data_IF_113292330837
#
_entry.id   IF_113292330837
#
_cell.length_a   1.000
_cell.length_b   1.000
_cell.length_c   1.000
_cell.angle_alpha   90.00
_cell.angle_beta   90.00
_cell.angle_gamma   90.00
#
_symmetry.space_group_name_H-M   'P 1'
#
loop_
_entity.id
_entity.type
_entity.pdbx_description
1 polymer ?
#
# COMPACT_ATOMS: atom_id res chain seq x y z
N UNK A 1 -12.64 5.41 -0.89
CA UNK A 1 -11.88 6.38 0.26
C UNK A 1 -10.53 6.09 0.09
N UNK A 2 -10.40 5.50 -1.00
CA UNK A 2 -8.94 4.26 -0.68
C UNK A 2 -7.75 4.97 -1.13
N UNK A 3 -7.75 5.85 -1.82
CA UNK A 3 -6.32 6.54 -2.47
C UNK A 3 -5.29 7.27 -1.74
N UNK A 4 -5.86 7.42 -0.22
CA UNK A 4 -4.87 7.90 0.87
C UNK A 4 -4.51 6.90 1.74
N UNK A 5 -4.41 5.60 1.51
CA UNK A 5 -4.09 3.79 2.67
C UNK A 5 -3.14 4.36 3.56
N UNK A 6 -1.47 5.11 2.76
CA UNK A 6 -0.83 5.78 3.89
C UNK A 6 -1.22 6.35 4.91
N UNK A 7 -1.82 7.51 5.12
CA UNK A 7 -2.84 8.31 6.05
C UNK A 7 -3.56 7.82 6.59
N UNK A 8 -3.83 6.21 6.01
CA UNK A 8 -5.41 5.91 7.34
C UNK A 8 -5.25 5.26 8.52
N UNK A 9 -4.31 6.25 9.67
CA UNK A 9 -3.80 5.86 11.05
C UNK A 9 -4.89 5.72 11.78
N UNK A 10 -5.85 7.13 12.02
CA UNK A 10 -7.12 7.38 12.59
C UNK A 10 -7.92 6.33 12.50
N UNK A 11 -8.35 5.73 11.01
CA UNK A 11 -9.28 4.89 10.58
C UNK A 11 -8.67 3.62 10.00
N UNK A 12 -7.62 3.39 10.62
CA UNK A 12 -6.91 1.91 10.14
C UNK A 12 -8.26 0.59 10.45
N UNK A 13 -9.01 0.45 11.39
CA UNK A 13 -9.51 -0.74 11.09
C UNK A 13 -10.68 -0.48 10.16
N UNK A 14 -11.00 0.63 9.56
CA UNK A 14 -12.22 0.81 8.67
C UNK A 14 -11.46 0.25 7.27
N UNK A 15 -9.81 0.54 7.00
CA UNK A 15 -9.60 0.51 5.80
C UNK A 15 -9.53 -1.32 5.75
N UNK A 16 -9.36 -2.25 6.71
CA UNK A 16 -9.51 -3.47 6.56
C UNK A 16 -11.15 -3.76 6.26
N UNK A 17 -11.85 -3.44 6.95
CA UNK A 17 -13.59 -3.57 6.00
C UNK A 17 -13.63 -3.08 4.67
N UNK A 18 -13.25 -2.44 4.40
CA UNK A 18 -13.24 -2.01 3.11
C UNK A 18 -13.01 -2.10 2.27
N UNK A 19 -10.90 -3.06 2.56
CA UNK A 19 -10.71 -3.90 1.41
C UNK A 19 -11.59 -5.53 1.21
N UNK A 20 -12.06 -5.93 2.67
CA UNK A 20 -12.47 -6.84 2.23
C UNK A 20 -13.75 -7.10 1.35
N UNK A 21 -14.57 -6.13 2.03
CA UNK A 21 -15.75 -5.82 1.20
C UNK A 21 -15.13 -5.70 -0.57
N UNK A 22 -14.24 -4.67 -0.99
CA UNK A 22 -13.88 -4.77 -2.17
C UNK A 22 -13.73 -6.06 -2.61
N UNK A 23 -13.02 -7.26 -2.23
CA UNK A 23 -13.23 -8.39 -2.32
C UNK A 23 -13.86 -9.24 -2.57
N UNK A 24 -14.99 -9.47 -1.65
CA UNK A 24 -16.12 -9.70 -1.90
C UNK A 24 -17.31 -9.34 -2.95
N UNK A 25 -16.71 -8.04 -3.38
CA UNK A 25 -17.34 -7.71 -5.02
C UNK A 25 -16.77 -8.12 -6.03
N UNK A 26 -15.57 -8.95 -5.55
CA UNK A 26 -15.01 -9.33 -6.99
C UNK A 26 -13.51 -8.84 -7.18
N UNK A 27 -12.93 -7.81 -6.81
CA UNK A 27 -11.79 -7.55 -6.91
C UNK A 27 -10.59 -8.95 -6.36
N UNK A 28 -9.91 -8.73 -7.16
CA UNK A 28 -8.68 -9.86 -7.59
C UNK A 28 -7.57 -9.05 -6.82
N UNK A 29 -7.30 -7.88 -6.85
CA UNK A 29 -5.91 -7.18 -6.57
C UNK A 29 -6.82 -6.07 -5.29
N UNK A 30 -5.89 -5.67 -4.40
CA UNK A 30 -6.32 -4.73 -3.62
C UNK A 30 -4.78 -4.02 -3.70
N UNK A 31 -5.27 -2.59 -3.78
CA UNK A 31 -3.66 -1.46 -4.00
C UNK A 31 -3.63 -1.12 -2.63
N UNK A 32 -2.70 -0.36 -2.32
CA UNK A 32 -1.87 0.17 -1.01
C UNK A 32 -1.46 1.37 -1.39
N UNK A 33 -1.83 2.03 -1.89
CA UNK A 33 -1.47 3.51 -2.38
C UNK A 33 -0.47 4.39 -1.14
N UNK A 34 0.75 4.45 -1.31
CA UNK A 34 1.54 5.72 -0.03
C UNK A 34 1.43 7.22 -0.73
N UNK A 35 0.43 7.55 -0.70
CA UNK A 35 0.07 8.39 -2.01
C UNK A 35 0.89 10.25 -1.72
N UNK A 36 1.21 10.51 -0.44
CA UNK A 36 1.90 11.08 0.33
C UNK A 36 2.73 10.78 0.94
N UNK A 37 4.09 10.33 0.84
CA UNK A 37 5.11 10.18 2.05
C UNK A 37 5.12 10.58 2.79
N UNK A 38 4.61 10.48 4.02
CA UNK A 38 4.85 11.40 5.30
C UNK A 38 5.35 10.69 6.27
N UNK A 39 5.31 9.00 6.55
CA UNK A 39 6.06 8.67 7.42
C UNK A 39 7.34 7.50 7.19
N UNK A 40 7.72 6.92 8.14
CA UNK A 40 9.44 6.05 7.71
C UNK A 40 8.16 4.60 7.14
N UNK A 41 9.17 4.12 6.31
CA UNK A 41 9.07 2.89 5.31
C UNK A 41 8.01 1.60 6.74
N UNK A 42 8.58 1.35 8.12
CA UNK A 42 7.80 0.40 8.56
C UNK A 42 6.91 1.16 9.02
N UNK A 43 6.27 2.12 9.14
CA UNK A 43 5.03 2.30 9.52
C UNK A 43 3.92 2.25 8.77
N UNK A 44 4.00 2.45 7.33
CA UNK A 44 3.46 1.51 5.91
C UNK A 44 3.66 0.29 6.16
N UNK A 45 4.80 -0.12 5.79
CA UNK A 45 4.79 -2.29 5.87
C UNK A 45 4.18 -2.84 7.05
N UNK A 46 3.99 -2.01 7.87
CA UNK A 46 3.76 -2.71 9.22
C UNK A 46 1.68 -2.40 8.78
N UNK A 47 1.32 -1.65 8.41
CA UNK A 47 0.00 -1.42 7.47
C UNK A 47 -0.24 -2.48 6.24
N UNK A 48 0.54 -2.85 5.79
CA UNK A 48 0.61 -3.54 4.29
C UNK A 48 0.63 -5.03 5.09
N UNK A 49 1.02 -5.28 6.01
CA UNK A 49 1.11 -6.78 6.93
C UNK A 49 -0.42 -6.76 7.57
N UNK A 50 -0.77 -5.94 8.43
CA UNK A 50 -2.15 -6.13 8.62
C UNK A 50 -3.08 -6.12 7.71
N UNK A 51 -2.74 -5.67 6.77
CA UNK A 51 -3.61 -5.88 5.65
C UNK A 51 -3.75 -7.45 5.21
N UNK A 52 -2.47 -7.96 4.76
CA UNK A 52 -1.66 -9.24 4.45
C UNK A 52 -2.52 -10.19 4.80
N UNK A 53 -2.57 -10.04 6.74
CA UNK A 53 -3.35 -10.79 7.57
C UNK A 53 -4.80 -11.02 7.50
N UNK A 54 -5.22 -10.09 6.96
CA UNK A 54 -7.09 -9.99 7.17
C UNK A 54 -7.36 -10.86 5.96
N UNK A 55 -6.32 -10.59 4.29
CA UNK A 55 -6.78 -10.58 3.05
C UNK A 55 -6.68 -11.85 3.20
N UNK A 56 -4.93 -12.07 3.51
CA UNK A 56 -4.54 -13.96 3.24
C UNK A 56 -4.60 -14.09 1.59
N UNK A 57 -4.64 -15.11 1.10
CA UNK A 57 -5.09 -15.18 -0.24
C UNK A 57 -6.22 -14.93 -1.04
N UNK A 58 -7.03 -14.51 -0.44
CA UNK A 58 -8.58 -13.97 -1.37
C UNK A 58 -8.01 -12.96 -2.34
N UNK A 59 -6.75 -11.92 -2.03
CA UNK A 59 -6.70 -11.36 -3.52
C UNK A 59 -5.24 -11.27 -2.93
N UNK A 60 -4.61 -10.51 -4.41
CA UNK A 60 -3.00 -9.90 -4.29
C UNK A 60 -2.89 -8.59 -3.68
N UNK A 61 -1.78 -8.45 -2.81
CA UNK A 61 -1.26 -6.98 -2.37
C UNK A 61 -0.81 -6.60 -3.54
N UNK A 62 -0.72 -5.37 -3.83
CA UNK A 62 -0.18 -4.69 -4.99
C UNK A 62 -0.20 -3.40 -3.75
N UNK A 63 1.03 -2.25 -4.00
CA UNK A 63 1.69 -1.45 -3.23
C UNK A 63 2.26 -0.08 -4.60
N UNK A 64 1.91 0.71 -4.29
CA UNK A 64 2.24 2.06 -4.81
C UNK A 64 2.74 2.96 -4.20
N UNK A 65 3.58 3.43 -3.95
CA UNK A 65 4.55 4.82 -2.77
C UNK A 65 5.30 5.59 -3.30
N UNK A 66 5.01 6.93 -3.24
CA UNK A 66 5.85 8.11 -3.55
C UNK A 66 6.62 8.52 -3.17
N UNK A 67 7.66 8.86 -3.07
CA UNK A 67 9.05 9.50 -3.10
C UNK A 67 9.06 10.47 -2.38
N UNK A 68 8.71 11.47 -1.61
CA UNK A 68 8.42 12.95 -1.19
C UNK A 68 9.43 12.56 -0.12
N UNK A 69 10.11 11.75 0.69
CA UNK A 69 10.84 11.95 1.92
C UNK A 69 11.92 10.86 1.31
N UNK A 70 11.64 10.40 -0.07
CA UNK A 70 13.33 9.27 -0.53
C UNK A 70 13.24 8.35 -0.30
N UNK A 71 12.11 7.94 0.22
CA UNK A 71 12.47 6.19 0.75
C UNK A 71 11.00 5.31 0.09
N UNK A 72 10.44 5.81 -1.11
CA UNK A 72 9.57 4.93 -1.97
C UNK A 72 10.12 3.49 -2.10
N UNK A 73 11.40 3.70 -3.06
CA UNK A 73 12.21 1.62 -2.94
C UNK A 73 12.26 1.14 -1.73
N UNK A 74 12.87 1.65 -0.44
CA UNK A 74 12.89 0.89 0.55
C UNK A 74 11.66 0.51 1.00
N UNK A 75 10.60 1.39 1.38
CA UNK A 75 9.33 1.34 1.43
C UNK A 75 8.50 -0.02 0.59
N UNK A 76 9.00 -0.15 -0.70
CA UNK A 76 8.66 -1.41 -1.77
C UNK A 76 9.02 -2.61 -1.23
N UNK A 77 10.67 -2.09 -1.19
CA UNK A 77 11.14 -3.27 -1.34
C UNK A 77 10.89 -4.56 0.40
N UNK A 78 10.39 -3.72 1.39
CA UNK A 78 10.09 -4.15 2.78
C UNK A 78 8.74 -4.52 2.86
N UNK A 79 8.01 -4.19 1.48
CA UNK A 79 6.53 -4.63 1.93
C UNK A 79 6.11 -5.93 0.94
N UNK A 80 7.55 -6.42 0.27
CA UNK A 80 7.13 -8.08 -0.52
C UNK A 80 7.54 -8.82 0.83
N UNK A 81 8.24 -8.41 1.88
CA UNK A 81 8.59 -9.37 2.88
C UNK A 81 7.54 -9.88 3.94
N UNK A 82 6.29 -8.75 3.68
CA UNK A 82 5.16 -8.93 4.09
C UNK A 82 3.93 -9.51 3.68
N UNK A 83 4.77 -9.82 2.52
CA UNK A 83 3.44 -10.96 1.71
C UNK A 83 3.08 -9.29 0.35
N UNK A 84 2.96 -8.34 -0.30
CA UNK A 84 3.14 -7.65 -1.39
C UNK A 84 3.21 -8.47 -2.30
N UNK A 85 3.15 -8.36 -3.48
CA UNK A 85 3.11 -9.29 -4.25
C UNK A 85 3.39 -8.75 -6.04
N UNK A 86 2.65 -7.26 -5.89
CA UNK A 86 2.54 -6.48 -6.80
C UNK A 86 3.30 -4.86 -6.32
N UNK A 87 4.28 -4.14 -7.26
CA UNK A 87 4.69 -3.11 -6.97
C UNK A 87 4.54 -2.36 -8.23
N UNK A 88 3.89 -1.18 -8.40
CA UNK A 88 3.47 -0.35 -9.12
C UNK A 88 4.36 0.99 -8.79
N UNK A 89 5.25 0.82 -10.32
CA UNK A 89 6.76 1.60 -10.31
C UNK A 89 6.66 2.79 -11.66
N UNK A 90 7.23 3.74 -11.97
CA UNK A 90 7.52 4.12 -13.08
C UNK A 90 9.04 4.15 -13.27
N UNK A 91 8.81 4.61 -14.86
CA UNK A 91 10.20 4.38 -15.47
C UNK A 91 11.10 5.61 -14.88
N UNK A 92 12.37 5.91 -14.41
CA UNK A 92 13.17 7.15 -14.05
C UNK A 92 12.53 7.73 -12.79
N UNK A 93 11.34 7.05 -12.01
CA UNK A 93 10.71 7.92 -11.26
C UNK A 93 9.74 8.78 -11.45
N UNK A 94 9.00 9.39 -12.86
CA UNK A 94 8.58 10.05 -13.04
C UNK A 94 7.43 9.71 -12.54
N UNK A 95 6.49 10.69 -11.97
CA UNK A 95 4.95 10.78 -11.38
C UNK A 95 4.85 11.98 -10.26
N UNK A 96 3.80 11.93 -9.56
CA UNK A 96 2.98 13.00 -9.00
C UNK A 96 4.28 13.02 -7.99
N UNK A 97 4.24 14.83 -7.59
CA UNK A 97 5.53 15.31 -6.56
C UNK A 97 6.99 14.94 -7.17
N UNK A 98 7.67 14.34 -6.32
CA UNK A 98 8.96 13.81 -5.93
C UNK A 98 9.18 12.05 -6.83
N UNK A 99 8.15 11.74 -7.78
CA UNK A 99 8.16 10.37 -7.70
C UNK A 99 7.35 9.78 -7.69
N UNK A 100 6.69 8.61 -8.52
CA UNK A 100 6.42 6.60 -8.16
C UNK A 100 7.27 6.26 -7.97
#
# INVERSE_FOLDING_TARGET
>A
QDKHFGDAIENFAFTKEAFLTAIEAGANIINLPNTVERYRPMVFVNMVKEIKDVVKDKAIISIHTHNDLGMATATSVESVYVGAEQIEVALNGLGEKAGG
#
